data_IF_844533485799
#
_entry.id   IF_844533485799
#
_cell.length_a   1.000
_cell.length_b   1.000
_cell.length_c   1.000
_cell.angle_alpha   90.00
_cell.angle_beta   90.00
_cell.angle_gamma   90.00
#
_symmetry.space_group_name_H-M   'P 1'
#
loop_
_entity.id
_entity.type
_entity.pdbx_description
1 polymer ?
#
# COMPACT_ATOMS: atom_id res chain seq x y z
N UNK A 1 12.69 -17.39 6.72
CA UNK A 1 10.67 -16.72 6.76
C UNK A 1 11.92 -15.16 6.46
N UNK A 2 11.26 -14.59 5.90
CA UNK A 2 11.34 -12.51 5.45
C UNK A 2 12.04 -12.11 6.50
N UNK A 3 11.67 -12.12 7.97
CA UNK A 3 12.71 -11.72 8.78
C UNK A 3 14.33 -12.18 8.81
N UNK A 4 14.25 -13.87 9.23
CA UNK A 4 15.21 -14.08 8.66
C UNK A 4 16.25 -13.52 7.69
N UNK A 5 15.95 -13.54 6.38
CA UNK A 5 16.77 -13.16 4.85
C UNK A 5 16.99 -11.47 5.23
N UNK A 6 15.74 -10.83 6.30
CA UNK A 6 16.02 -9.56 6.21
C UNK A 6 17.33 -9.44 7.04
N UNK A 7 17.51 -9.90 8.62
CA UNK A 7 18.78 -10.11 9.60
C UNK A 7 20.36 -10.63 8.55
N UNK A 8 20.00 -11.83 7.93
CA UNK A 8 21.14 -12.57 7.27
C UNK A 8 21.96 -11.20 6.20
N UNK A 9 20.42 -10.15 5.83
CA UNK A 9 20.83 -9.36 4.34
C UNK A 9 21.39 -7.60 5.47
N UNK A 10 21.64 -7.43 6.67
CA UNK A 10 21.79 -7.00 7.59
C UNK A 10 20.66 -5.44 7.18
N UNK A 11 19.75 -6.10 7.04
CA UNK A 11 18.44 -4.99 6.90
C UNK A 11 17.92 -4.35 8.10
N UNK A 12 18.01 -3.38 8.88
CA UNK A 12 17.77 -2.85 9.89
C UNK A 12 16.27 -2.58 10.19
N UNK A 13 15.30 -2.92 9.38
CA UNK A 13 13.66 -3.27 9.50
C UNK A 13 13.22 -3.77 8.40
N UNK A 14 12.39 -4.18 9.04
CA UNK A 14 11.15 -5.24 7.46
C UNK A 14 9.88 -4.62 7.77
N UNK A 15 8.87 -4.49 6.80
CA UNK A 15 7.75 -4.36 7.10
C UNK A 15 6.75 -5.31 6.70
N UNK A 16 5.48 -5.23 6.70
CA UNK A 16 4.72 -6.79 6.72
C UNK A 16 3.77 -5.55 6.44
N UNK A 17 3.08 -6.21 4.93
CA UNK A 17 1.40 -5.37 4.14
C UNK A 17 0.98 -5.95 3.88
N UNK A 18 0.15 -7.03 4.33
CA UNK A 18 -0.97 -8.11 3.84
C UNK A 18 -1.70 -7.44 3.42
N UNK A 19 -2.60 -8.15 2.18
CA UNK A 19 -3.53 -7.13 1.74
C UNK A 19 -5.06 -7.44 2.05
N UNK A 20 -5.84 -6.13 2.31
CA UNK A 20 -6.63 -6.23 3.00
C UNK A 20 -7.11 -7.17 4.54
N UNK A 21 -5.89 -7.40 4.83
CA UNK A 21 -6.18 -7.33 6.30
C UNK A 21 -4.88 -7.47 7.15
N UNK A 22 -4.66 -7.58 8.21
CA UNK A 22 -3.88 -7.64 9.36
C UNK A 22 -3.31 -9.14 9.93
N UNK A 23 -3.51 -10.29 9.75
CA UNK A 23 -3.78 -11.61 9.86
C UNK A 23 -2.12 -11.98 10.36
N UNK A 24 -1.47 -11.65 9.40
CA UNK A 24 0.17 -11.70 10.21
C UNK A 24 0.68 -10.81 11.03
N UNK A 25 0.21 -9.63 11.17
CA UNK A 25 0.75 -8.76 11.70
C UNK A 25 1.89 -9.26 13.01
N UNK A 26 0.57 -10.02 14.31
CA UNK A 26 1.28 -10.60 15.07
C UNK A 26 2.47 -11.28 15.15
N UNK A 27 2.54 -12.54 14.50
CA UNK A 27 3.04 -13.29 14.24
C UNK A 27 4.78 -13.14 14.44
N UNK A 28 4.35 -11.84 12.89
CA UNK A 28 5.47 -11.07 12.30
C UNK A 28 6.23 -9.98 13.44
N UNK A 29 5.52 -9.69 14.17
CA UNK A 29 6.39 -8.37 14.83
C UNK A 29 6.93 -9.31 16.14
N UNK A 30 6.39 -10.60 16.90
CA UNK A 30 7.08 -11.36 17.74
C UNK A 30 7.95 -12.15 17.23
N UNK A 31 8.18 -12.18 15.73
CA UNK A 31 9.44 -13.06 15.19
C UNK A 31 10.90 -12.12 14.88
N UNK A 32 9.96 -10.88 14.44
CA UNK A 32 10.84 -9.52 13.77
C UNK A 32 11.71 -9.09 15.33
N UNK A 33 10.98 -8.99 16.73
CA UNK A 33 11.48 -8.68 17.61
C UNK A 33 12.51 -9.92 17.98
N UNK A 34 12.33 -10.88 17.66
CA UNK A 34 13.02 -12.22 18.16
C UNK A 34 14.67 -12.31 17.83
N UNK A 35 14.43 -11.27 16.01
CA UNK A 35 15.68 -11.31 15.89
C UNK A 35 16.51 -9.96 15.35
N UNK A 36 15.64 -9.24 16.48
CA UNK A 36 16.27 -7.92 16.47
C UNK A 36 16.21 -7.20 15.20
N UNK A 37 15.05 -7.44 14.45
CA UNK A 37 14.72 -6.35 13.72
C UNK A 37 13.70 -5.35 13.57
N UNK A 38 13.58 -4.34 13.43
CA UNK A 38 12.55 -3.23 13.74
C UNK A 38 11.52 -4.29 12.57
N UNK A 39 10.55 -4.37 13.39
CA UNK A 39 9.17 -4.54 12.62
C UNK A 39 8.31 -3.09 12.11
N UNK A 40 7.81 -3.16 10.58
CA UNK A 40 7.31 -2.11 10.57
C UNK A 40 5.77 -2.54 9.91
N UNK A 41 4.35 -2.26 11.02
CA UNK A 41 3.49 -3.21 10.38
C UNK A 41 2.37 -1.98 9.29
N UNK A 42 2.17 -2.74 8.51
CA UNK A 42 0.94 -2.11 7.32
C UNK A 42 -0.02 -2.70 7.38
N UNK A 43 -1.00 -2.19 6.15
CA UNK A 43 -1.94 -2.79 5.53
C UNK A 43 -1.87 -2.49 4.24
N UNK A 44 -2.29 -3.19 2.99
CA UNK A 44 -2.29 -2.78 1.65
C UNK A 44 -3.87 -3.06 1.27
N UNK A 45 -4.93 -1.91 1.25
CA UNK A 45 -5.71 -1.57 1.64
C UNK A 45 -6.18 -1.71 0.24
N UNK A 46 -7.75 -2.25 -0.42
CA UNK A 46 -8.64 -2.20 -1.88
C UNK A 46 -9.50 -1.17 -1.52
N UNK A 47 -8.98 -0.12 -2.23
CA UNK A 47 -9.54 1.47 -2.41
C UNK A 47 -10.81 1.52 -3.81
N UNK A 48 -11.64 1.19 -3.04
CA UNK A 48 -13.01 2.19 -4.44
C UNK A 48 -13.69 3.42 -4.13
N UNK A 49 -14.02 3.59 -5.26
CA UNK A 49 -15.18 5.24 -5.18
C UNK A 49 -16.06 5.20 -4.15
N UNK A 50 -16.41 4.23 -3.60
CA UNK A 50 -17.84 3.73 -2.68
C UNK A 50 -17.96 2.50 -2.08
N UNK A 51 -17.33 2.27 -1.10
CA UNK A 51 -17.42 1.22 -0.21
C UNK A 51 -18.88 0.54 -0.07
N UNK A 52 -19.72 1.12 0.25
CA UNK A 52 -20.76 0.78 0.24
C UNK A 52 -22.08 0.12 -0.59
N UNK A 53 -21.32 0.24 -2.17
CA UNK A 53 -21.79 0.02 -3.59
C UNK A 53 -21.49 -1.26 -3.74
N UNK A 54 -22.52 -1.87 -4.00
CA UNK A 54 -22.87 -3.56 -3.48
C UNK A 54 -23.43 -4.04 -5.38
N UNK A 55 -23.69 -2.71 -6.49
CA UNK A 55 -24.47 -3.40 -7.77
C UNK A 55 -23.11 -2.93 -9.01
N UNK A 56 -22.90 -3.28 -9.54
CA UNK A 56 -21.79 -2.78 -10.60
C UNK A 56 -22.29 -3.35 -11.93
N UNK A 57 -22.00 -2.92 -13.63
CA UNK A 57 -22.97 -3.33 -14.59
C UNK A 57 -21.27 -3.62 -15.31
N UNK A 58 -21.54 -3.89 -16.63
CA UNK A 58 -20.28 -3.87 -17.34
C UNK A 58 -19.82 -2.50 -17.41
N UNK A 59 -20.91 -1.41 -17.73
CA UNK A 59 -20.10 -0.05 -18.39
C UNK A 59 -19.69 0.84 -16.63
N UNK A 60 -20.08 -0.03 -15.66
CA UNK A 60 -19.63 0.39 -14.46
C UNK A 60 -19.23 -0.48 -13.75
N UNK A 61 -18.02 -1.04 -13.95
CA UNK A 61 -17.48 -1.85 -13.05
C UNK A 61 -16.83 -1.92 -11.40
N UNK A 62 -16.45 -2.34 -10.79
CA UNK A 62 -15.92 -2.44 -9.37
C UNK A 62 -14.66 -2.12 -9.99
N UNK A 63 -14.49 -0.94 -9.24
CA UNK A 63 -12.80 0.06 -9.84
C UNK A 63 -12.35 0.30 -8.18
N UNK A 64 -10.97 -0.81 -8.25
CA UNK A 64 -10.37 -1.00 -6.92
C UNK A 64 -9.22 -0.41 -7.31
N UNK A 65 -8.36 0.14 -6.20
CA UNK A 65 -7.15 0.87 -6.61
C UNK A 65 -6.07 0.28 -4.83
N UNK A 66 -4.91 -0.54 -5.06
CA UNK A 66 -4.47 -0.62 -4.27
C UNK A 66 -3.80 0.16 -3.20
N UNK A 67 -3.41 0.58 -2.13
CA UNK A 67 -3.28 1.08 -1.09
C UNK A 67 -2.54 0.70 0.18
N UNK A 68 -1.04 1.50 0.29
CA UNK A 68 -0.38 0.84 1.32
C UNK A 68 0.01 1.71 2.49
N UNK A 69 -1.04 1.28 3.47
CA UNK A 69 -0.41 2.50 4.65
C UNK A 69 0.08 1.75 5.53
N UNK A 70 1.11 2.18 6.50
CA UNK A 70 2.06 1.79 7.55
C UNK A 70 1.59 2.54 8.95
N UNK A 71 1.56 1.93 10.23
CA UNK A 71 1.40 2.49 10.95
C UNK A 71 2.70 3.10 11.92
N UNK A 72 2.42 4.27 12.30
CA UNK A 72 3.30 5.05 12.86
C UNK A 72 3.89 4.23 14.25
N UNK A 73 3.15 3.79 14.87
CA UNK A 73 2.50 3.62 16.88
C UNK A 73 1.32 3.11 16.49
N UNK A 74 1.40 2.27 18.24
CA UNK A 74 0.23 1.63 18.70
C UNK A 74 -1.24 2.09 18.09
N UNK A 75 -1.39 3.97 18.06
CA UNK A 75 -3.08 4.47 18.01
C UNK A 75 -3.00 4.24 16.09
N UNK A 76 -1.88 3.81 15.65
CA UNK A 76 -1.88 3.85 13.76
C UNK A 76 -2.31 2.58 13.96
N UNK A 77 -1.65 1.56 14.51
CA UNK A 77 -1.73 -0.63 14.38
C UNK A 77 -3.47 -0.07 14.34
N UNK A 78 -3.98 0.25 15.54
CA UNK A 78 -5.91 0.06 16.01
C UNK A 78 -6.36 0.81 14.71
N UNK A 79 -5.99 2.26 13.73
CA UNK A 79 -6.94 2.65 13.16
C UNK A 79 -6.56 1.64 11.80
N UNK A 80 -5.54 1.01 11.42
CA UNK A 80 -5.36 0.25 10.53
C UNK A 80 -6.32 -1.35 10.55
N UNK A 81 -6.70 -1.62 12.13
CA UNK A 81 -7.62 -2.41 12.22
C UNK A 81 -8.98 -2.25 12.14
N UNK A 82 -9.13 -0.96 12.22
CA UNK A 82 -10.90 -0.39 12.21
C UNK A 82 -10.84 -0.30 10.56
N UNK A 83 -9.88 0.32 9.80
CA UNK A 83 -10.12 -0.12 8.56
C UNK A 83 -10.17 -1.08 8.08
N UNK A 84 -9.14 -2.17 7.98
CA UNK A 84 -9.57 -3.53 7.60
C UNK A 84 -10.67 -4.05 8.11
N UNK A 85 -11.06 -4.05 9.27
CA UNK A 85 -12.39 -4.48 9.79
C UNK A 85 -13.69 -3.68 9.24
N UNK A 86 -13.69 -2.66 9.10
CA UNK A 86 -14.84 -1.58 8.06
C UNK A 86 -14.92 -2.40 6.79
N UNK A 87 -13.85 -2.59 6.48
CA UNK A 87 -13.23 -3.29 4.84
C UNK A 87 -14.22 -4.37 4.47
N UNK A 88 -14.49 -5.32 5.64
CA UNK A 88 -14.81 -6.43 5.52
C UNK A 88 -16.21 -6.46 6.41
N UNK A 89 -16.55 -5.50 6.72
CA UNK A 89 -18.13 -5.81 7.50
C UNK A 89 -18.77 -4.60 6.53
N UNK A 90 -18.80 -3.77 6.39
CA UNK A 90 -19.03 -3.10 5.59
C UNK A 90 -19.23 -3.15 4.27
N UNK A 91 -17.80 -3.10 3.41
CA UNK A 91 -17.22 -3.14 2.09
C UNK A 91 -17.04 -4.07 1.65
N UNK A 92 -17.63 -5.44 1.99
CA UNK A 92 -16.83 -6.46 1.28
C UNK A 92 -17.32 -6.68 0.24
N UNK A 93 -17.21 -6.95 -1.11
CA UNK A 93 -17.61 -7.24 -2.51
C UNK A 93 -17.04 -8.68 -2.97
N UNK A 94 -17.55 -9.64 -3.36
CA UNK A 94 -17.06 -10.86 -4.02
C UNK A 94 -16.11 -11.60 -2.52
N UNK A 95 -14.54 -11.04 -2.71
CA UNK A 95 -13.60 -11.37 -1.79
C UNK A 95 -12.68 -10.18 -1.62
N UNK A 96 -13.05 -9.31 -1.98
CA UNK A 96 -12.89 -7.93 -1.40
C UNK A 96 -12.69 -6.98 -0.71
N UNK A 97 -12.17 -6.43 0.65
CA UNK A 97 -12.46 -6.11 1.67
C UNK A 97 -12.14 -4.34 1.16
N UNK A 98 -13.46 -3.74 0.81
CA UNK A 98 -12.86 -2.45 0.50
C UNK A 98 -13.03 -1.55 1.32
N UNK A 99 -12.55 -0.40 1.08
CA UNK A 99 -12.63 0.92 2.40
C UNK A 99 -12.86 2.28 0.97
N UNK A 100 -12.88 3.38 1.11
CA UNK A 100 -12.81 4.17 0.44
C UNK A 100 -12.07 5.27 1.16
N UNK A 101 -12.37 6.86 0.85
CA UNK A 101 -10.99 7.90 0.72
C UNK A 101 -11.91 8.46 2.02
N UNK A 102 -13.14 8.54 2.44
CA UNK A 102 -13.60 9.32 3.59
C UNK A 102 -13.54 8.23 4.77
N UNK A 103 -13.23 6.79 4.80
CA UNK A 103 -13.00 6.14 5.94
C UNK A 103 -11.39 6.58 5.97
N UNK A 104 -11.00 6.48 5.07
CA UNK A 104 -9.15 6.65 5.50
C UNK A 104 -9.09 7.77 6.36
N UNK A 105 -9.73 8.97 5.71
CA UNK A 105 -9.30 10.13 5.93
C UNK A 105 -9.93 10.11 7.47
N UNK A 106 -11.29 9.72 7.74
CA UNK A 106 -11.24 9.54 9.50
C UNK A 106 -10.34 8.96 10.46
N UNK A 107 -9.84 7.37 9.71
CA UNK A 107 -8.71 6.82 10.77
C UNK A 107 -7.67 6.98 10.22
N UNK A 108 -7.09 8.34 9.49
CA UNK A 108 -5.86 8.71 9.13
C UNK A 108 -4.76 8.93 10.14
N UNK A 109 -4.99 8.96 11.47
CA UNK A 109 -4.20 9.54 11.83
C UNK A 109 -3.00 8.94 12.71
N UNK A 110 -2.12 8.49 13.07
CA UNK A 110 -0.84 7.98 12.91
C UNK A 110 -0.49 6.91 11.67
N UNK A 111 -0.86 7.27 10.87
CA UNK A 111 -0.37 6.70 9.71
C UNK A 111 0.42 7.00 8.69
N UNK A 112 1.02 6.28 8.17
CA UNK A 112 1.86 6.95 7.21
C UNK A 112 0.91 6.49 5.42
N UNK A 113 0.79 7.54 4.65
CA UNK A 113 0.45 7.16 3.03
C UNK A 113 1.78 6.43 1.98
N UNK A 114 1.52 5.76 1.16
CA UNK A 114 2.47 5.39 0.34
C UNK A 114 1.96 6.05 -1.03
N UNK A 115 2.12 6.46 -2.34
CA UNK A 115 1.70 6.35 -3.16
C UNK A 115 1.27 5.20 -4.11
N UNK A 116 2.20 3.76 -3.43
CA UNK A 116 2.29 2.65 -3.88
C UNK A 116 2.85 2.38 -5.32
N UNK A 117 2.37 1.13 -5.91
CA UNK A 117 2.46 0.03 -6.89
C UNK A 117 1.87 0.54 -7.94
N UNK A 118 2.04 0.22 -9.44
CA UNK A 118 1.49 0.18 -10.45
C UNK A 118 -0.07 -0.24 -10.30
N UNK A 119 -0.74 -0.94 -9.25
CA UNK A 119 -2.20 -1.03 -8.77
C UNK A 119 -2.97 -0.25 -7.97
N UNK A 120 -1.77 1.09 -7.86
CA UNK A 120 -2.45 1.91 -7.22
C UNK A 120 -2.94 3.10 -8.02
N UNK A 121 -3.75 3.54 -7.42
CA UNK A 121 -4.92 5.33 -7.84
C UNK A 121 -3.59 6.39 -8.55
N UNK A 122 -2.67 6.86 -7.72
CA UNK A 122 -2.04 7.73 -8.50
C UNK A 122 -0.98 7.10 -9.56
N UNK A 123 -0.21 5.93 -9.83
CA UNK A 123 0.75 5.53 -10.94
C UNK A 123 -0.87 5.05 -12.13
N UNK A 124 -2.13 4.13 -11.63
CA UNK A 124 -2.86 3.98 -12.61
C UNK A 124 -3.57 5.61 -13.37
N UNK A 125 -3.33 6.47 -13.00
CA UNK A 125 -3.73 7.73 -13.56
C UNK A 125 -3.22 7.85 -13.98
N UNK A 126 -1.41 7.97 -13.94
CA UNK A 126 -0.13 8.79 -14.71
C UNK A 126 -0.26 7.89 -16.55
N UNK A 127 -0.37 6.52 -16.27
CA UNK A 127 0.04 5.27 -16.90
C UNK A 127 -1.45 5.71 -18.20
N UNK A 128 -2.85 6.04 -17.68
CA UNK A 128 -4.03 5.58 -18.60
C UNK A 128 -4.80 6.57 -18.38
N UNK A 129 -4.76 7.66 -17.64
CA UNK A 129 -5.86 9.09 -17.46
C UNK A 129 -4.95 10.58 -17.95
N UNK A 130 -3.88 9.98 -17.36
CA UNK A 130 -3.02 11.64 -17.91
C UNK A 130 -2.66 12.38 -15.93
N UNK A 131 -1.49 12.97 -16.59
CA UNK A 131 -0.68 13.78 -15.55
C UNK A 131 -1.85 14.73 -14.66
N UNK A 132 -2.49 15.47 -15.05
CA UNK A 132 -3.17 15.97 -14.56
C UNK A 132 -4.13 15.77 -13.78
N UNK A 133 -5.04 14.65 -13.72
CA UNK A 133 -5.57 13.58 -13.11
C UNK A 133 -4.89 12.65 -11.50
N UNK A 134 -3.69 12.34 -12.46
CA UNK A 134 -2.67 12.22 -11.09
C UNK A 134 -2.78 13.39 -10.56
N UNK A 135 -2.27 14.41 -10.36
CA UNK A 135 -1.58 15.51 -9.74
C UNK A 135 -2.77 15.73 -8.88
N UNK A 136 -3.87 16.08 -9.32
CA UNK A 136 -5.26 16.15 -8.17
C UNK A 136 -5.06 14.86 -7.30
N UNK A 137 -4.90 13.44 -7.80
CA UNK A 137 -4.67 12.42 -6.49
C UNK A 137 -3.64 12.88 -5.81
N UNK A 138 -2.70 12.83 -6.39
CA UNK A 138 -1.73 13.53 -5.55
C UNK A 138 -1.96 14.19 -4.49
N UNK A 139 -2.58 15.25 -4.85
CA UNK A 139 -2.58 16.55 -3.82
C UNK A 139 -3.35 16.14 -2.64
N UNK A 140 -4.45 15.14 -3.22
CA UNK A 140 -5.58 15.07 -2.04
C UNK A 140 -5.06 14.12 -1.15
N UNK A 141 -4.16 13.15 -1.43
CA UNK A 141 -3.26 12.06 -0.47
C UNK A 141 -2.05 13.10 0.32
N UNK A 142 -1.75 13.90 -0.54
CA UNK A 142 -0.97 14.82 -0.12
C UNK A 142 -2.01 15.83 1.48
N UNK A 143 -2.80 16.38 0.92
CA UNK A 143 -3.06 17.10 1.82
C UNK A 143 -3.70 16.54 3.02
N UNK A 144 -4.68 15.26 2.88
CA UNK A 144 -4.84 14.66 3.96
C UNK A 144 -3.81 14.07 4.99
N UNK A 145 -2.81 13.62 4.89
CA UNK A 145 -1.90 13.02 5.02
C UNK A 145 -0.16 13.51 5.44
N UNK A 146 -0.41 15.01 4.78
CA UNK A 146 0.59 15.91 4.87
C UNK A 146 2.18 15.29 5.13
N UNK A 147 3.25 15.38 6.15
CA UNK A 147 4.21 15.15 6.34
C UNK A 147 4.18 13.60 6.03
N UNK A 148 3.63 13.34 6.39
CA UNK A 148 3.41 11.31 6.68
C UNK A 148 2.97 10.39 5.06
N UNK A 149 3.36 11.76 3.70
CA UNK A 149 3.15 10.89 3.13
C UNK A 149 4.21 11.03 1.91
N UNK A 150 4.77 10.10 1.47
CA UNK A 150 5.88 9.39 0.82
C UNK A 150 5.46 8.77 -0.74
N UNK A 151 6.28 9.42 -1.74
CA UNK A 151 6.02 9.00 -2.54
C UNK A 151 7.23 7.66 -2.99
N UNK A 152 6.53 6.08 -3.39
CA UNK A 152 7.32 4.88 -3.10
C UNK A 152 7.33 4.90 -5.06
N UNK A 153 8.84 4.37 -4.60
CA UNK A 153 9.29 4.11 -6.57
C UNK A 153 10.62 3.06 -6.43
N UNK A 154 9.33 2.37 -7.62
CA UNK A 154 9.50 0.52 -7.32
C UNK A 154 10.60 0.37 -8.64
N UNK A 155 11.25 -0.58 -8.88
CA UNK A 155 12.29 -0.90 -9.90
C UNK A 155 12.35 -2.17 -10.17
N UNK A 156 11.24 -2.87 -10.84
CA UNK A 156 11.38 -4.34 -11.09
C UNK A 156 11.78 -4.79 -12.31
N UNK A 157 12.20 -3.58 -13.30
CA UNK A 157 12.93 -3.36 -14.78
C UNK A 157 11.27 -3.62 -15.38
N UNK A 158 10.17 -3.06 -15.15
CA UNK A 158 8.71 -3.03 -15.79
C UNK A 158 9.24 -0.95 -16.78
N UNK A 159 9.18 -1.16 -17.64
CA UNK A 159 9.02 0.42 -18.51
C UNK A 159 7.52 1.28 -17.85
N UNK A 160 6.88 0.83 -17.58
CA UNK A 160 5.56 1.54 -16.63
C UNK A 160 6.12 2.09 -15.47
N UNK A 161 7.00 1.33 -14.96
CA UNK A 161 7.19 2.05 -13.53
C UNK A 161 8.26 2.82 -14.15
N UNK A 162 9.10 2.59 -14.57
CA UNK A 162 10.43 3.86 -14.97
C UNK A 162 9.68 5.23 -15.58
N UNK A 163 8.48 5.20 -16.00
CA UNK A 163 7.17 6.75 -16.02
C UNK A 163 6.87 7.20 -15.71
N UNK A 164 6.20 6.40 -14.31
CA UNK A 164 5.62 6.41 -13.30
C UNK A 164 6.36 6.86 -12.36
N UNK A 165 7.87 6.64 -12.21
CA UNK A 165 8.88 6.68 -11.15
C UNK A 165 9.30 8.30 -11.97
N UNK A 166 9.40 8.74 -13.02
CA UNK A 166 9.83 9.95 -13.32
C UNK A 166 8.84 10.99 -12.90
N UNK A 167 7.36 10.78 -13.56
CA UNK A 167 6.49 11.84 -13.04
C UNK A 167 6.27 12.00 -11.63
N UNK A 168 6.42 11.17 -10.80
CA UNK A 168 6.46 11.13 -9.28
C UNK A 168 7.83 11.95 -8.93
N UNK A 169 8.76 11.47 -8.94
CA UNK A 169 10.12 12.16 -9.02
C UNK A 169 9.69 13.96 -9.32
N UNK A 170 9.27 14.15 -10.56
CA UNK A 170 8.63 15.56 -10.80
C UNK A 170 7.71 16.31 -9.93
N UNK A 171 6.58 15.29 -9.66
CA UNK A 171 5.55 15.43 -8.30
C UNK A 171 6.19 15.85 -6.79
N UNK A 172 7.23 15.32 -6.33
CA UNK A 172 7.90 15.29 -5.41
C UNK A 172 9.28 16.35 -5.17
N UNK A 173 9.56 17.16 -5.93
CA UNK A 173 10.45 18.12 -6.77
C UNK A 173 9.13 19.54 -6.44
N UNK A 174 8.01 19.01 -6.88
CA UNK A 174 7.40 20.65 -6.85
C UNK A 174 6.46 20.52 -5.69
N UNK A 175 6.20 19.71 -5.15
CA UNK A 175 5.43 19.40 -3.38
C UNK A 175 6.43 19.68 -2.20
N UNK A 176 7.65 18.97 -2.87
CA UNK A 176 8.70 19.02 -1.19
C UNK A 176 8.14 17.63 -0.95
N UNK A 177 7.68 16.53 -1.40
CA UNK A 177 7.31 15.25 -0.89
C UNK A 177 8.80 13.96 -0.76
N UNK A 178 8.84 13.47 0.42
CA UNK A 178 9.80 12.79 0.11
C UNK A 178 9.48 11.56 -0.29
N UNK A 179 10.84 10.95 -0.96
CA UNK A 179 10.74 9.14 -1.63
C UNK A 179 11.22 8.32 -0.92
N UNK A 180 10.68 6.96 -1.28
CA UNK A 180 11.24 6.16 -0.76
C UNK A 180 11.33 4.59 -1.79
N UNK A 181 12.48 3.87 -1.60
CA UNK A 181 12.74 2.51 -2.63
C UNK A 181 11.83 1.63 -1.83
N UNK A 182 11.05 1.00 -2.60
CA UNK A 182 10.50 -0.03 -2.18
C UNK A 182 10.26 -1.09 -3.04
N UNK A 183 9.87 -2.69 -2.61
CA UNK A 183 9.93 -3.53 -3.80
C UNK A 183 8.69 -4.48 -3.20
N UNK A 184 7.77 -4.75 -3.64
CA UNK A 184 6.48 -5.77 -3.50
C UNK A 184 7.11 -7.34 -3.81
N UNK A 185 7.88 -7.30 -2.48
CA UNK A 185 8.39 -8.83 -2.23
C UNK A 185 7.42 -9.81 -1.56
N UNK A 186 7.21 -10.90 -2.44
CA UNK A 186 5.90 -12.22 -2.52
C UNK A 186 6.94 -13.12 -2.03
N UNK A 187 8.49 -13.11 -1.93
CA UNK A 187 9.03 -14.70 -1.90
C UNK A 187 10.04 -13.81 -1.40
N UNK A 188 11.12 -14.70 -1.07
CA UNK A 188 12.51 -14.58 -0.19
C UNK A 188 13.49 -14.82 -1.09
N UNK A 189 13.47 -15.85 -1.95
CA UNK A 189 14.75 -16.19 -2.65
C UNK A 189 14.12 -16.24 -4.26
N UNK A 190 14.98 -16.17 -5.02
CA UNK A 190 14.49 -16.16 -6.43
C UNK A 190 13.89 -17.53 -7.02
N UNK A 191 14.49 -18.39 -6.53
CA UNK A 191 14.60 -20.13 -6.89
C UNK A 191 13.00 -20.30 -6.03
N UNK A 192 12.10 -19.72 -5.26
CA UNK A 192 10.74 -19.76 -4.89
C UNK A 192 9.58 -19.18 -5.72
N UNK A 193 9.83 -18.40 -6.74
CA UNK A 193 9.22 -17.73 -7.92
C UNK A 193 8.05 -18.91 -8.27
N UNK A 194 8.68 -20.05 -8.80
CA UNK A 194 7.86 -21.20 -9.45
C UNK A 194 6.90 -21.63 -8.02
N UNK A 195 7.37 -21.60 -6.66
CA UNK A 195 6.24 -21.97 -6.08
C UNK A 195 5.09 -21.17 -5.98
N UNK A 196 5.71 -19.64 -5.78
CA UNK A 196 4.71 -18.60 -5.67
C UNK A 196 3.50 -18.73 -6.94
N UNK A 197 4.38 -19.27 -8.32
CA UNK A 197 3.16 -19.18 -9.76
C UNK A 197 2.46 -20.03 -9.48
N UNK A 198 2.83 -21.00 -8.70
CA UNK A 198 1.86 -22.15 -8.53
C UNK A 198 1.00 -21.88 -7.42
N UNK A 199 1.05 -20.75 -6.75
CA UNK A 199 0.24 -20.82 -5.73
C UNK A 199 -1.12 -19.46 -6.37
N UNK A 200 -1.12 -19.09 -7.05
CA UNK A 200 -1.42 -17.82 -7.33
C UNK A 200 -2.52 -18.59 -8.74
#
# INVERSE_FOLDING_TARGET
SIVTKAKDLNMPAVALTDLGNMYGAFKFVREALNHEIKPIVGCELYVAEDRLKQKFTKDNPDKRFHQVLLAKNKNGYHNLAKLSSAGFIEGLYGIYPRVDKALIKEHKDDLIALTGSLSSEIPHLILNVGEKQAEEAFRWWLDVFQGDFYIELNRHGIPEEDRVNETLLSFGKKYGVKYIAANEAFYTDKEEANAHDVLL
#
